data_IF_055846927272
#
_entry.id   IF_055846927272
#
_cell.length_a   1.000
_cell.length_b   1.000
_cell.length_c   1.000
_cell.angle_alpha   90.00
_cell.angle_beta   90.00
_cell.angle_gamma   90.00
#
_symmetry.space_group_name_H-M   'P 1'
#
loop_
_entity.id
_entity.type
_entity.pdbx_description
1 polymer ?
#
# COMPACT_ATOMS: atom_id res chain seq x y z
N UNK A 1 -49.93 31.96 -30.58
CA UNK A 1 -50.48 32.13 -31.82
C UNK A 1 -50.15 33.23 -32.39
N UNK A 2 -50.56 33.08 -34.15
CA UNK A 2 -49.86 34.18 -34.95
C UNK A 2 -48.98 34.48 -35.40
N UNK A 3 -48.28 34.68 -36.89
CA UNK A 3 -47.73 33.76 -37.68
C UNK A 3 -46.58 34.52 -38.27
N UNK A 4 -45.88 33.27 -38.75
CA UNK A 4 -44.70 33.93 -40.52
C UNK A 4 -45.45 34.54 -41.20
N UNK A 5 -44.66 35.00 -42.08
CA UNK A 5 -44.66 35.11 -43.38
C UNK A 5 -43.21 34.81 -44.01
N UNK A 6 -42.92 34.31 -45.18
CA UNK A 6 -41.40 33.77 -46.05
C UNK A 6 -41.74 35.35 -47.23
N UNK A 7 -41.11 34.98 -48.08
CA UNK A 7 -40.10 35.64 -48.36
C UNK A 7 -40.22 36.77 -50.04
N UNK A 8 -39.33 37.22 -50.45
CA UNK A 8 -39.49 36.76 -51.84
C UNK A 8 -38.05 36.77 -52.48
N UNK A 9 -38.37 35.40 -53.27
CA UNK A 9 -37.82 35.36 -54.67
C UNK A 9 -36.69 36.04 -55.73
N UNK A 10 -36.27 36.16 -55.92
CA UNK A 10 -35.96 37.08 -57.56
C UNK A 10 -34.44 36.37 -58.14
N UNK A 11 -34.49 35.36 -58.87
CA UNK A 11 -33.54 35.06 -59.70
C UNK A 11 -32.52 36.89 -60.54
N UNK A 12 -31.86 37.04 -60.79
CA UNK A 12 -31.26 37.47 -62.47
C UNK A 12 -30.11 36.88 -62.91
N UNK A 13 -30.19 36.70 -63.69
CA UNK A 13 -29.30 35.83 -65.15
C UNK A 13 -27.98 36.52 -65.03
N UNK A 14 -27.09 36.14 -65.18
CA UNK A 14 -26.02 35.40 -66.74
C UNK A 14 -24.75 35.21 -66.53
N UNK A 15 -24.34 34.60 -67.29
CA UNK A 15 -22.99 34.74 -68.37
C UNK A 15 -22.02 33.70 -67.55
N UNK A 16 -21.84 32.53 -68.03
CA UNK A 16 -20.43 31.94 -68.16
C UNK A 16 -19.73 32.37 -69.70
N UNK A 17 -18.34 32.88 -69.70
CA UNK A 17 -17.92 32.52 -70.32
C UNK A 17 -16.30 31.78 -69.96
N UNK A 18 -15.96 30.86 -70.75
CA UNK A 18 -14.70 29.81 -70.60
C UNK A 18 -13.84 30.86 -71.71
N UNK A 19 -12.87 29.86 -70.89
CA UNK A 19 -10.86 29.73 -71.55
C UNK A 19 -10.56 31.43 -71.61
N UNK A 20 -9.20 31.50 -71.02
CA UNK A 20 -7.63 31.54 -71.58
C UNK A 20 -6.70 30.94 -70.32
N UNK A 21 -5.81 29.63 -70.79
CA UNK A 21 -4.54 29.79 -70.52
C UNK A 21 -3.54 30.36 -70.61
N UNK A 22 -2.71 30.99 -69.21
CA UNK A 22 -1.52 31.81 -70.02
C UNK A 22 -0.88 31.82 -68.44
N UNK A 23 0.41 30.66 -68.07
CA UNK A 23 1.44 31.18 -67.35
C UNK A 23 1.98 32.18 -66.67
N UNK A 24 2.00 32.85 -66.20
CA UNK A 24 3.23 33.13 -65.23
C UNK A 24 4.75 32.54 -65.41
N UNK A 25 5.59 32.22 -66.50
CA UNK A 25 7.00 32.27 -66.12
C UNK A 25 7.72 33.14 -65.68
N UNK A 26 8.31 32.87 -64.29
CA UNK A 26 9.72 33.47 -63.74
C UNK A 26 10.61 33.00 -63.60
N UNK A 27 11.18 32.34 -64.68
CA UNK A 27 12.40 32.17 -64.51
C UNK A 27 13.52 33.05 -64.00
N UNK A 28 13.69 32.77 -62.59
CA UNK A 28 14.82 33.56 -62.08
C UNK A 28 15.81 32.02 -61.63
N UNK A 29 16.73 32.20 -62.47
CA UNK A 29 18.11 31.03 -62.61
C UNK A 29 18.41 31.38 -60.87
N UNK A 30 18.05 30.44 -60.20
CA UNK A 30 19.30 29.66 -58.83
C UNK A 30 18.95 28.16 -59.39
N UNK A 31 20.39 27.48 -59.36
CA UNK A 31 20.12 26.30 -58.82
C UNK A 31 19.80 25.26 -59.08
N UNK A 32 19.68 24.60 -60.47
CA UNK A 32 19.12 23.26 -61.04
C UNK A 32 19.34 21.99 -60.37
N UNK A 33 20.78 21.70 -59.42
CA UNK A 33 21.50 21.19 -58.57
C UNK A 33 21.13 21.34 -57.73
N UNK A 34 20.32 22.42 -56.78
CA UNK A 34 19.65 22.34 -55.47
C UNK A 34 18.02 21.12 -55.57
N UNK A 35 17.50 21.81 -56.77
CA UNK A 35 16.35 20.60 -56.84
C UNK A 35 16.44 19.39 -57.31
N UNK A 36 17.19 19.15 -58.34
CA UNK A 36 17.57 17.39 -58.51
C UNK A 36 17.95 16.96 -57.00
N UNK A 37 18.81 17.13 -56.35
CA UNK A 37 19.33 16.91 -54.84
C UNK A 37 18.01 17.02 -54.35
N UNK A 38 17.08 17.54 -53.84
CA UNK A 38 15.86 17.90 -53.21
C UNK A 38 15.36 16.48 -53.60
N UNK A 39 14.93 16.30 -54.64
CA UNK A 39 13.86 15.16 -55.22
C UNK A 39 14.89 13.88 -55.06
N UNK A 40 15.45 13.92 -55.32
CA UNK A 40 16.61 12.66 -54.99
C UNK A 40 16.56 12.41 -52.94
N UNK A 41 17.11 13.26 -52.81
CA UNK A 41 16.33 13.07 -51.09
C UNK A 41 14.75 12.33 -50.32
N UNK A 42 14.11 12.94 -51.55
CA UNK A 42 12.46 13.09 -51.48
C UNK A 42 12.41 11.48 -51.97
N UNK A 43 13.10 10.75 -53.21
CA UNK A 43 12.65 9.58 -54.13
C UNK A 43 13.61 8.94 -52.66
N UNK A 44 15.00 8.96 -52.33
CA UNK A 44 15.47 8.14 -51.24
C UNK A 44 14.30 7.82 -50.09
N UNK A 45 14.05 8.95 -49.37
CA UNK A 45 13.23 8.92 -48.45
C UNK A 45 11.45 8.05 -48.51
N UNK A 46 10.68 7.99 -49.74
CA UNK A 46 9.81 7.33 -49.91
C UNK A 46 10.62 5.92 -50.52
N UNK A 47 11.25 5.51 -51.01
CA UNK A 47 12.13 4.03 -51.03
C UNK A 47 12.11 3.35 -49.50
N UNK A 48 12.58 4.24 -48.77
CA UNK A 48 12.97 4.10 -47.40
C UNK A 48 11.86 3.85 -46.83
N UNK A 49 10.79 4.67 -46.93
CA UNK A 49 9.57 4.48 -46.25
C UNK A 49 8.79 2.97 -46.89
N UNK A 50 8.82 3.17 -47.74
CA UNK A 50 7.98 1.34 -48.44
C UNK A 50 9.14 0.26 -48.06
N UNK A 51 10.32 0.29 -47.61
CA UNK A 51 11.14 -0.91 -47.03
C UNK A 51 10.63 -1.22 -45.65
N UNK A 52 10.54 0.10 -45.15
CA UNK A 52 9.85 -0.05 -43.66
C UNK A 52 8.44 -0.48 -43.61
N UNK A 53 7.81 -0.52 -44.67
CA UNK A 53 6.63 -0.85 -44.65
C UNK A 53 6.14 -2.38 -45.35
N UNK A 54 7.29 -3.06 -45.87
CA UNK A 54 7.42 -4.46 -46.38
C UNK A 54 8.19 -5.38 -45.67
N UNK A 55 8.71 -4.63 -44.64
CA UNK A 55 9.95 -5.69 -43.42
C UNK A 55 9.10 -6.23 -42.68
N UNK A 56 7.84 -5.69 -42.22
CA UNK A 56 6.76 -6.46 -40.68
C UNK A 56 5.23 -7.42 -41.56
N UNK A 57 5.73 -7.99 -42.13
CA UNK A 57 4.46 -8.68 -42.91
C UNK A 57 4.21 -9.30 -41.71
N UNK A 58 2.96 -9.58 -41.00
CA UNK A 58 1.80 -9.63 -39.95
C UNK A 58 2.13 -11.42 -39.54
N UNK A 59 2.77 -12.34 -40.70
CA UNK A 59 3.52 -13.73 -39.98
C UNK A 59 4.89 -13.59 -39.19
N UNK A 60 5.57 -12.30 -39.58
CA UNK A 60 7.03 -12.30 -38.70
C UNK A 60 6.68 -11.29 -37.71
N UNK A 61 6.01 -10.68 -37.10
CA UNK A 61 5.62 -10.37 -36.30
C UNK A 61 4.79 -11.35 -34.92
N UNK A 62 3.95 -11.90 -36.00
CA UNK A 62 3.59 -13.22 -34.66
C UNK A 62 4.90 -14.47 -34.67
N UNK A 63 5.59 -14.46 -35.81
CA UNK A 63 6.45 -15.50 -35.38
C UNK A 63 7.53 -15.09 -34.24
N UNK A 64 7.75 -13.33 -34.35
CA UNK A 64 8.90 -12.85 -33.26
C UNK A 64 7.92 -13.27 -31.79
N UNK A 65 6.60 -12.71 -31.60
CA UNK A 65 5.93 -13.32 -30.68
C UNK A 65 5.98 -14.59 -30.17
N UNK A 66 5.95 -15.17 -30.88
CA UNK A 66 5.94 -17.21 -30.24
C UNK A 66 7.42 -17.17 -29.94
N UNK A 67 8.50 -16.84 -30.36
CA UNK A 67 9.68 -16.89 -29.87
C UNK A 67 9.84 -16.29 -28.55
N UNK A 68 9.28 -15.50 -28.49
CA UNK A 68 9.10 -14.56 -27.28
C UNK A 68 8.62 -15.19 -25.84
N UNK A 69 7.46 -15.49 -26.30
CA UNK A 69 6.81 -16.46 -25.38
C UNK A 69 7.33 -17.79 -24.98
N UNK A 70 8.06 -18.69 -26.28
CA UNK A 70 8.29 -19.72 -25.53
C UNK A 70 10.00 -19.35 -24.93
N UNK A 71 10.56 -18.40 -25.19
CA UNK A 71 12.00 -17.95 -24.36
C UNK A 71 11.15 -17.50 -22.81
N UNK A 72 9.77 -17.26 -22.51
CA UNK A 72 9.62 -16.86 -21.46
C UNK A 72 8.99 -18.57 -20.44
N UNK A 73 8.79 -18.77 -21.33
CA UNK A 73 8.25 -20.42 -21.04
C UNK A 73 9.24 -21.43 -20.33
N UNK A 74 10.41 -21.37 -21.04
CA UNK A 74 11.43 -21.97 -20.87
C UNK A 74 12.27 -21.67 -19.51
N UNK A 75 12.29 -20.04 -19.27
CA UNK A 75 12.92 -19.11 -18.05
C UNK A 75 11.68 -19.70 -17.06
N UNK A 76 10.65 -19.57 -16.75
CA UNK A 76 9.64 -20.31 -15.36
C UNK A 76 10.19 -21.38 -15.48
N UNK A 77 10.01 -22.65 -16.38
CA UNK A 77 10.34 -24.11 -16.28
C UNK A 77 11.89 -23.99 -15.78
N UNK A 78 12.65 -23.21 -15.84
CA UNK A 78 13.92 -23.38 -14.87
C UNK A 78 14.02 -22.29 -14.18
N UNK A 79 13.19 -21.54 -13.77
CA UNK A 79 13.00 -21.33 -11.86
C UNK A 79 12.30 -22.49 -11.38
N UNK A 80 11.51 -22.83 -11.96
CA UNK A 80 10.55 -24.22 -11.53
C UNK A 80 11.02 -25.24 -10.61
N UNK A 81 12.25 -25.33 -11.83
CA UNK A 81 13.15 -26.58 -11.31
C UNK A 81 14.00 -26.24 -10.49
N UNK A 82 14.43 -24.97 -10.35
CA UNK A 82 15.55 -24.53 -9.41
C UNK A 82 14.11 -24.26 -7.68
N UNK A 83 13.26 -24.55 -7.90
CA UNK A 83 12.30 -24.28 -6.74
C UNK A 83 12.24 -25.82 -5.96
N UNK A 84 11.86 -27.04 -7.02
CA UNK A 84 12.03 -28.09 -6.58
C UNK A 84 13.07 -29.06 -6.00
N UNK A 85 14.10 -28.60 -6.36
CA UNK A 85 15.17 -28.99 -6.36
C UNK A 85 15.81 -28.38 -4.32
N UNK A 86 15.45 -27.03 -4.18
CA UNK A 86 15.32 -26.28 -3.00
C UNK A 86 14.35 -27.14 -1.73
N UNK A 87 13.46 -27.81 -2.78
CA UNK A 87 12.10 -28.23 -1.51
C UNK A 87 12.82 -29.64 -1.34
N UNK A 88 13.01 -30.62 -1.98
CA UNK A 88 13.85 -31.76 -1.96
C UNK A 88 14.78 -31.85 -1.26
N UNK A 89 15.75 -30.91 -1.22
CA UNK A 89 16.71 -30.57 -0.14
C UNK A 89 16.62 -30.46 1.58
N UNK A 90 15.37 -29.61 1.21
CA UNK A 90 14.73 -29.19 2.25
C UNK A 90 13.76 -30.30 3.25
N UNK A 91 13.30 -31.25 1.99
CA UNK A 91 12.49 -32.20 2.81
C UNK A 91 13.90 -33.55 3.29
N UNK A 92 14.79 -33.68 2.75
CA UNK A 92 15.93 -34.57 2.91
C UNK A 92 16.16 -34.05 4.53
N UNK A 93 17.04 -32.48 4.72
CA UNK A 93 17.55 -32.02 6.13
C UNK A 93 16.26 -32.25 7.27
N UNK A 94 14.84 -32.03 6.70
CA UNK A 94 13.76 -32.55 7.83
C UNK A 94 13.47 -34.10 8.13
N UNK A 95 14.19 -34.86 7.08
CA UNK A 95 14.13 -36.88 7.20
C UNK A 95 15.46 -36.91 8.02
N UNK A 96 16.69 -35.55 8.12
CA UNK A 96 17.73 -36.38 9.08
C UNK A 96 17.42 -36.15 10.11
N UNK A 97 17.21 -34.93 10.60
CA UNK A 97 16.67 -34.42 12.08
C UNK A 97 15.68 -35.26 12.67
N UNK A 98 14.75 -36.31 11.87
CA UNK A 98 13.58 -36.93 12.57
C UNK A 98 14.04 -38.00 12.97
N UNK A 99 15.60 -39.04 12.14
CA UNK A 99 16.43 -39.79 12.90
C UNK A 99 17.30 -39.29 14.09
N UNK A 100 17.76 -38.43 13.91
CA UNK A 100 18.69 -37.95 15.48
C UNK A 100 18.03 -38.05 17.01
N UNK A 101 16.65 -37.85 17.11
CA UNK A 101 15.93 -37.54 18.14
C UNK A 101 15.82 -38.56 19.25
N UNK A 102 15.91 -39.98 19.05
CA UNK A 102 16.22 -41.15 19.43
C UNK A 102 16.83 -40.99 20.59
N UNK A 103 18.16 -40.79 20.97
CA UNK A 103 18.75 -40.66 21.65
C UNK A 103 19.21 -39.76 22.58
N UNK A 104 18.54 -39.22 23.52
CA UNK A 104 19.67 -39.01 25.04
C UNK A 104 18.22 -38.26 26.06
N UNK A 105 17.56 -39.26 26.76
CA UNK A 105 17.15 -39.19 27.92
C UNK A 105 17.81 -39.23 29.14
N UNK A 106 18.36 -38.27 29.66
CA UNK A 106 18.63 -38.85 31.21
C UNK A 106 19.00 -37.26 31.63
N UNK A 107 18.57 -36.88 33.23
CA UNK A 107 19.16 -35.83 33.54
C UNK A 107 17.96 -34.79 34.04
N UNK A 108 17.47 -34.96 35.24
CA UNK A 108 16.57 -34.17 35.78
C UNK A 108 17.15 -33.25 36.29
N UNK A 109 17.07 -31.48 36.76
CA UNK A 109 17.37 -30.62 37.97
C UNK A 109 16.73 -30.86 38.89
N UNK A 110 16.89 -30.60 40.26
CA UNK A 110 16.80 -30.68 41.37
C UNK A 110 16.83 -29.26 42.01
N UNK A 111 15.01 -29.42 42.31
CA UNK A 111 15.10 -27.99 43.48
C UNK A 111 16.18 -27.43 44.19
N UNK A 112 16.51 -26.50 44.73
CA UNK A 112 16.58 -25.52 45.95
C UNK A 112 16.32 -24.60 45.84
N UNK A 113 15.47 -24.25 46.83
CA UNK A 113 15.00 -22.78 47.13
C UNK A 113 16.24 -22.32 47.99
N UNK A 114 16.56 -21.09 48.33
CA UNK A 114 17.48 -20.20 49.01
C UNK A 114 16.88 -19.13 48.87
N UNK A 115 15.94 -18.13 49.79
CA UNK A 115 15.38 -16.92 49.87
C UNK A 115 17.21 -16.26 50.27
N UNK A 116 16.83 -15.06 49.55
CA UNK A 116 17.94 -13.63 50.36
C UNK A 116 17.43 -12.54 49.79
N UNK A 117 16.68 -11.73 50.35
CA UNK A 117 16.40 -10.39 50.35
C UNK A 117 17.76 -9.03 49.74
N UNK A 118 17.66 -8.64 49.55
CA UNK A 118 16.90 -7.44 48.34
C UNK A 118 17.56 -5.83 47.74
N UNK A 119 17.85 -6.18 46.72
CA UNK A 119 18.72 -5.20 45.62
C UNK A 119 19.99 -4.87 45.80
N UNK A 120 21.04 -4.72 44.67
CA UNK A 120 21.35 -3.35 43.78
C UNK A 120 20.68 -3.32 42.47
N UNK A 121 21.28 -2.44 41.72
CA UNK A 121 21.44 -1.54 40.64
C UNK A 121 20.23 -1.59 39.34
N UNK A 122 19.93 -0.13 39.15
CA UNK A 122 19.56 0.19 38.34
C UNK A 122 20.25 0.04 36.76
N UNK A 123 19.95 -1.04 36.20
CA UNK A 123 20.22 -1.61 34.62
C UNK A 123 18.86 -0.89 34.20
N UNK A 124 19.30 -0.27 33.02
CA UNK A 124 18.33 0.20 32.17
C UNK A 124 17.41 -0.87 31.92
N UNK A 125 15.85 -0.55 32.69
CA UNK A 125 15.14 -1.39 31.77
C UNK A 125 14.44 -1.20 30.42
N UNK A 126 15.29 -2.13 29.43
CA UNK A 126 15.01 -2.32 28.04
C UNK A 126 13.53 -2.35 27.98
N UNK A 127 12.81 -1.31 27.92
CA UNK A 127 11.47 -1.27 27.46
C UNK A 127 10.66 -2.40 26.47
N UNK A 128 10.73 -4.07 27.24
CA UNK A 128 10.09 -5.10 26.75
C UNK A 128 8.91 -4.18 25.69
N UNK A 129 9.39 -4.23 24.25
CA UNK A 129 8.20 -3.50 23.66
C UNK A 129 6.94 -4.19 23.42
N UNK A 130 6.01 -4.00 23.63
CA UNK A 130 4.85 -4.86 23.37
C UNK A 130 5.03 -5.40 22.20
N UNK A 131 4.42 -6.98 21.91
CA UNK A 131 4.88 -7.60 20.83
C UNK A 131 3.58 -7.28 19.46
N UNK A 132 2.97 -5.92 19.52
CA UNK A 132 2.76 -5.60 18.13
C UNK A 132 3.56 -5.68 17.32
N UNK A 133 4.55 -6.48 16.81
CA UNK A 133 5.39 -7.01 15.52
C UNK A 133 4.89 -6.90 14.23
N UNK A 134 4.15 -5.39 14.52
CA UNK A 134 3.95 -4.76 12.58
C UNK A 134 5.05 -4.59 11.77
N UNK A 135 5.70 -5.99 11.11
CA UNK A 135 6.80 -6.20 10.42
C UNK A 135 6.43 -4.94 9.71
N UNK A 136 6.56 -3.85 8.84
CA UNK A 136 6.60 -2.64 8.35
C UNK A 136 6.98 -2.68 7.12
N UNK A 137 8.19 -4.09 6.69
CA UNK A 137 9.39 -4.17 5.97
C UNK A 137 8.65 -5.16 4.86
N UNK A 138 7.04 -5.70 5.34
CA UNK A 138 6.12 -6.89 4.42
C UNK A 138 5.18 -6.09 3.31
N UNK A 139 4.97 -6.46 2.09
CA UNK A 139 3.63 -6.23 1.42
C UNK A 139 2.43 -6.63 2.06
N UNK A 140 2.41 -6.72 3.27
CA UNK A 140 1.25 -7.65 4.38
C UNK A 140 0.87 -6.78 5.33
N UNK A 141 0.06 -7.09 6.02
CA UNK A 141 -0.48 -6.64 7.42
C UNK A 141 -1.45 -7.98 7.72
N UNK A 142 -0.87 -7.64 9.67
CA UNK A 142 -1.50 -8.64 10.26
C UNK A 142 -2.55 -7.90 11.08
N UNK A 143 -3.60 -8.08 11.16
CA UNK A 143 -4.53 -7.58 11.82
C UNK A 143 -5.26 -8.69 12.90
N UNK A 144 -5.22 -8.08 14.41
CA UNK A 144 -6.21 -9.17 15.33
C UNK A 144 -7.20 -8.39 15.69
N UNK A 145 -8.52 -9.37 15.58
CA UNK A 145 -9.55 -9.15 16.05
C UNK A 145 -10.59 -9.96 16.66
N UNK A 146 -10.48 -9.38 17.91
CA UNK A 146 -12.18 -10.46 18.36
C UNK A 146 -13.41 -9.87 18.50
N UNK A 147 -14.40 -10.22 17.83
CA UNK A 147 -14.54 -11.73 17.38
C UNK A 147 -13.57 -11.51 15.66
N UNK A 148 -13.93 -12.63 15.32
CA UNK A 148 -12.56 -13.43 14.38
C UNK A 148 -13.60 -12.57 13.14
N UNK A 149 -13.51 -11.67 12.51
CA UNK A 149 -14.38 -11.47 11.12
C UNK A 149 -13.81 -12.58 10.25
N UNK A 150 -15.22 -12.62 8.88
CA UNK A 150 -14.82 -13.30 7.81
C UNK A 150 -14.84 -14.76 8.18
N UNK A 151 -15.14 -15.54 9.38
CA UNK A 151 -15.20 -17.02 10.23
C UNK A 151 -15.88 -17.42 8.83
N UNK A 152 -17.25 -17.42 8.79
CA UNK A 152 -18.12 -17.88 7.88
C UNK A 152 -18.07 -17.94 6.22
N UNK A 153 -16.88 -17.27 5.85
CA UNK A 153 -16.91 -16.94 4.22
C UNK A 153 -15.31 -17.81 3.64
N UNK A 154 -15.93 -17.79 2.15
CA UNK A 154 -14.98 -18.90 1.16
C UNK A 154 -13.80 -18.02 0.79
N UNK A 155 -12.52 -18.16 1.04
CA UNK A 155 -11.58 -17.10 1.16
C UNK A 155 -10.96 -16.22 0.16
N UNK A 156 -11.94 -16.62 -1.21
CA UNK A 156 -11.75 -15.26 -2.46
C UNK A 156 -12.74 -14.65 -2.06
N UNK A 157 -14.08 -14.68 -1.38
CA UNK A 157 -15.19 -13.42 -0.36
C UNK A 157 -14.42 -12.66 0.28
N UNK A 158 -13.42 -12.75 1.33
CA UNK A 158 -13.24 -11.47 2.13
C UNK A 158 -12.34 -10.74 0.96
N UNK A 159 -11.08 -11.25 0.31
CA UNK A 159 -10.49 -9.91 -0.47
C UNK A 159 -11.71 -8.90 -1.36
N UNK A 160 -12.71 -9.35 -1.96
CA UNK A 160 -13.67 -8.93 -2.79
C UNK A 160 -14.83 -7.80 -1.69
N UNK A 161 -14.85 -7.94 -0.67
CA UNK A 161 -15.57 -7.37 0.14
C UNK A 161 -15.00 -6.23 0.78
N UNK A 162 -13.69 -6.57 1.28
CA UNK A 162 -12.92 -5.44 1.83
C UNK A 162 -12.22 -4.54 0.25
N UNK A 163 -11.78 -5.18 -0.42
CA UNK A 163 -11.85 -4.29 -1.78
C UNK A 163 -12.99 -3.35 -2.27
N UNK A 164 -14.30 -3.95 -1.89
CA UNK A 164 -15.43 -3.28 -2.16
C UNK A 164 -15.55 -2.19 -0.90
N UNK A 165 -15.34 -1.85 0.20
CA UNK A 165 -15.02 -1.08 1.06
C UNK A 165 -13.98 -0.26 1.34
N UNK A 166 -12.84 -0.61 0.51
CA UNK A 166 -11.75 0.15 0.39
C UNK A 166 -12.53 1.54 -0.33
N UNK A 167 -12.73 0.98 -1.87
CA UNK A 167 -13.27 1.33 -3.19
C UNK A 167 -14.24 2.37 -2.61
N UNK A 168 -15.54 2.32 -1.45
CA UNK A 168 -16.71 3.02 -0.82
C UNK A 168 -16.15 3.90 -0.40
N UNK A 169 -14.75 4.20 0.36
CA UNK A 169 -13.96 4.96 1.37
C UNK A 169 -12.66 5.55 0.17
N UNK A 170 -13.37 5.46 -1.34
CA UNK A 170 -11.73 6.02 -2.11
C UNK A 170 -10.53 5.90 -1.80
N UNK A 171 -10.38 4.62 -0.69
CA UNK A 171 -8.78 4.58 -0.58
C UNK A 171 -7.70 4.41 -1.54
N UNK A 172 -6.99 5.52 -1.71
CA UNK A 172 -5.73 5.63 -2.62
C UNK A 172 -4.48 6.16 -1.73
N UNK A 173 -3.29 5.74 -2.43
CA UNK A 173 -2.12 6.47 -2.31
C UNK A 173 -1.47 6.57 -3.09
N UNK A 174 -1.08 7.58 -3.78
CA UNK A 174 -0.33 8.47 -4.43
C UNK A 174 -1.10 8.25 -5.93
N UNK A 175 -2.50 8.72 -5.72
CA UNK A 175 -3.60 8.67 -6.77
C UNK A 175 -3.54 6.99 -7.23
N UNK A 176 -3.00 6.06 -6.53
CA UNK A 176 -3.33 4.63 -6.92
C UNK A 176 -4.05 4.20 -5.53
N UNK A 177 -5.31 3.52 -6.25
CA UNK A 177 -6.65 2.76 -5.34
C UNK A 177 -5.47 1.81 -4.82
N UNK A 178 -5.96 1.88 -3.65
CA UNK A 178 -5.23 0.35 -2.39
C UNK A 178 -6.24 -0.58 -2.81
N UNK A 179 -5.74 -2.06 -3.05
CA UNK A 179 -6.20 -3.13 -3.63
C UNK A 179 -5.59 -4.09 -3.01
N UNK A 180 -6.52 -5.40 -2.17
CA UNK A 180 -6.12 -6.26 -1.42
C UNK A 180 -5.42 -7.41 -2.67
N UNK A 181 -4.52 -8.07 -2.20
CA UNK A 181 -4.02 -9.11 -3.63
C UNK A 181 -4.52 -10.67 -3.05
N UNK A 182 -4.25 -10.86 -1.57
CA UNK A 182 -4.89 -11.77 -1.07
C UNK A 182 -4.80 -11.34 0.49
N UNK A 183 -5.78 -12.80 0.97
CA UNK A 183 -6.04 -12.96 2.69
C UNK A 183 -6.17 -14.37 3.10
N UNK A 184 -5.63 -14.40 4.28
CA UNK A 184 -5.25 -15.35 5.17
C UNK A 184 -5.88 -15.15 6.17
N UNK A 185 -6.45 -16.57 7.00
CA UNK A 185 -6.92 -16.82 8.11
C UNK A 185 -5.14 -16.95 9.03
N UNK A 186 -5.27 -16.82 10.43
CA UNK A 186 -4.30 -17.23 10.86
C UNK A 186 -4.99 -18.83 11.87
N UNK A 187 -4.61 -19.75 12.45
CA UNK A 187 -5.75 -20.21 13.57
C UNK A 187 -5.95 -19.37 14.92
N UNK A 188 -5.01 -18.60 14.66
CA UNK A 188 -5.30 -17.64 16.52
C UNK A 188 -6.49 -16.93 16.14
N UNK A 189 -7.01 -16.74 15.11
CA UNK A 189 -8.14 -15.56 14.39
C UNK A 189 -7.87 -15.01 13.77
N UNK A 190 -6.09 -13.82 13.71
CA UNK A 190 -5.59 -12.96 13.25
C UNK A 190 -5.92 -13.07 11.77
N UNK A 191 -5.87 -11.89 11.04
CA UNK A 191 -6.13 -11.80 9.32
C UNK A 191 -4.83 -11.47 8.96
N UNK A 192 -4.55 -11.88 7.59
CA UNK A 192 -3.10 -11.65 7.05
C UNK A 192 -3.92 -10.60 5.88
N UNK A 193 -3.56 -9.93 5.20
CA UNK A 193 -3.98 -8.93 3.95
C UNK A 193 -2.21 -9.08 3.30
N UNK A 194 -2.24 -9.26 1.97
CA UNK A 194 -1.57 -8.59 1.16
C UNK A 194 -1.74 -7.81 0.25
N UNK A 195 -0.75 -7.00 0.19
CA UNK A 195 -1.11 -5.66 -0.82
C UNK A 195 0.42 -5.46 -1.71
N UNK A 196 0.03 -4.84 -3.02
CA UNK A 196 1.30 -4.96 -4.24
C UNK A 196 2.73 -3.95 -3.64
N UNK A 197 2.21 -3.09 -2.72
CA UNK A 197 3.66 -2.44 -1.75
C UNK A 197 3.51 -2.12 -0.69
N UNK A 198 4.67 -1.78 -0.11
CA UNK A 198 4.63 -1.39 1.65
C UNK A 198 3.76 -0.12 1.61
N UNK A 199 3.56 0.81 0.58
CA UNK A 199 3.20 1.95 0.90
C UNK A 199 1.24 1.57 0.98
N UNK A 200 0.79 0.77 0.44
CA UNK A 200 -0.43 0.55 0.72
C UNK A 200 -0.65 -0.23 2.15
N UNK A 201 0.44 -1.26 2.50
CA UNK A 201 0.22 -1.71 3.37
C UNK A 201 0.22 -0.60 5.02
N UNK A 202 1.12 0.25 5.13
CA UNK A 202 0.94 1.19 6.10
C UNK A 202 -0.03 1.96 5.46
N UNK A 203 -0.87 2.53 4.65
CA UNK A 203 -2.02 2.86 4.44
C UNK A 203 -2.88 2.21 5.50
N UNK A 204 -3.19 1.18 4.95
CA UNK A 204 -4.21 0.16 6.02
C UNK A 204 -4.06 0.22 6.74
N UNK A 205 -3.02 0.37 8.01
CA UNK A 205 -2.87 0.28 9.04
C UNK A 205 -3.19 1.33 9.72
N UNK A 206 -2.74 2.72 9.23
CA UNK A 206 -3.03 4.00 9.46
C UNK A 206 -4.44 4.00 9.33
N UNK A 207 -5.45 4.14 8.80
CA UNK A 207 -6.46 4.19 8.45
C UNK A 207 -7.54 2.96 8.70
N UNK A 208 -7.03 1.70 9.69
CA UNK A 208 -7.69 0.70 9.52
C UNK A 208 -8.88 0.96 10.50
N UNK A 209 -9.17 1.78 11.47
CA UNK A 209 -10.55 2.18 11.61
C UNK A 209 -11.84 2.19 10.70
N UNK A 210 -11.15 3.23 9.77
CA UNK A 210 -12.10 3.65 8.83
C UNK A 210 -12.63 2.47 7.76
N UNK A 211 -11.86 1.49 7.70
CA UNK A 211 -12.10 0.64 6.17
C UNK A 211 -12.66 -0.82 7.25
N UNK A 212 -11.96 -0.84 8.29
CA UNK A 212 -12.69 -2.66 8.80
C UNK A 212 -13.89 -2.70 9.41
N UNK A 213 -14.65 -1.87 9.82
CA UNK A 213 -15.90 -1.62 10.38
C UNK A 213 -16.82 -2.19 8.73
N UNK A 214 -16.42 -1.36 7.80
CA UNK A 214 -17.04 -1.22 6.45
C UNK A 214 -16.84 -2.66 5.81
N UNK A 215 -16.12 -3.58 6.04
CA UNK A 215 -15.80 -4.53 5.29
C UNK A 215 -16.26 -5.29 6.17
N UNK A 216 -16.60 -5.28 7.38
CA UNK A 216 -17.32 -6.30 8.09
C UNK A 216 -17.98 -6.03 9.62
N UNK A 217 -18.85 -5.71 9.89
CA UNK A 217 -19.55 -5.02 10.93
C UNK A 217 -19.10 -5.55 12.58
N UNK A 218 -18.35 -7.16 12.20
CA UNK A 218 -17.64 -7.58 13.39
C UNK A 218 -16.31 -7.54 13.20
N UNK A 219 -16.10 -6.96 12.31
CA UNK A 219 -14.57 -6.16 12.01
C UNK A 219 -14.12 -5.23 12.41
N UNK A 220 -14.50 -4.11 13.86
CA UNK A 220 -14.18 -3.37 14.05
C UNK A 220 -12.75 -3.17 14.58
N UNK A 221 -11.89 -1.99 14.48
CA UNK A 221 -11.05 -1.99 15.04
C UNK A 221 -10.83 -0.43 15.09
N UNK A 222 -10.37 -0.02 16.67
CA UNK A 222 -9.66 1.13 17.08
C UNK A 222 -9.08 1.69 16.76
N UNK A 223 -8.90 3.57 16.26
CA UNK A 223 -8.13 4.34 15.79
C UNK A 223 -6.63 3.84 16.23
N UNK A 224 -5.69 4.30 15.31
CA UNK A 224 -4.13 4.59 15.84
C UNK A 224 -4.20 5.40 16.91
N UNK A 225 -3.34 5.10 18.11
CA UNK A 225 -2.91 6.25 18.89
C UNK A 225 -1.51 6.05 19.02
N UNK A 226 -0.98 7.96 19.20
CA UNK A 226 0.29 7.89 19.64
C UNK A 226 0.30 7.81 21.02
N UNK A 227 0.66 7.27 21.81
CA UNK A 227 1.69 7.35 23.50
C UNK A 227 2.48 8.14 23.82
N UNK A 228 2.79 9.16 24.22
CA UNK A 228 3.53 9.91 24.60
C UNK A 228 3.28 10.08 26.64
N UNK A 229 4.89 9.59 27.23
CA UNK A 229 5.05 9.38 28.24
C UNK A 229 5.49 10.81 28.61
N UNK A 230 4.56 11.47 30.15
CA UNK A 230 5.59 12.67 30.89
C UNK A 230 5.88 11.76 32.22
N UNK A 231 7.11 12.17 32.37
CA UNK A 231 7.90 11.64 33.73
C UNK A 231 6.94 12.78 34.61
N UNK A 232 7.56 12.28 36.10
CA UNK A 232 7.71 13.20 37.40
C UNK A 232 6.55 14.37 37.05
N UNK A 233 4.65 12.71 37.07
CA UNK A 233 3.72 13.83 37.78
C UNK A 233 3.53 13.48 39.21
N UNK A 234 3.11 14.30 39.61
CA UNK A 234 2.60 14.41 40.77
C UNK A 234 1.87 12.98 41.02
N UNK A 235 1.33 12.36 41.98
CA UNK A 235 0.35 11.52 42.35
C UNK A 235 -1.04 11.93 42.85
N UNK A 236 -0.79 12.89 43.63
CA UNK A 236 -2.13 13.23 43.85
C UNK A 236 -3.15 13.93 42.72
N UNK A 237 -2.45 14.08 41.30
CA UNK A 237 -3.15 14.33 40.72
C UNK A 237 -3.94 12.84 39.85
N UNK A 238 -5.52 13.40 40.02
CA UNK A 238 -6.26 12.18 39.75
C UNK A 238 -6.65 11.93 38.09
N UNK A 239 -6.36 11.06 37.33
CA UNK A 239 -5.78 11.02 35.99
C UNK A 239 -7.89 10.34 35.60
N UNK A 240 -8.42 9.27 36.26
CA UNK A 240 -9.77 8.81 36.19
C UNK A 240 -10.98 9.91 36.67
N UNK A 241 -10.69 10.98 37.10
CA UNK A 241 -11.44 11.52 37.25
C UNK A 241 -11.40 13.14 35.94
N UNK A 242 -12.24 13.27 35.52
CA UNK A 242 -12.72 14.07 33.98
C UNK A 242 -12.11 15.00 34.25
N UNK A 243 -13.00 15.89 35.30
CA UNK A 243 -12.49 17.53 35.32
C UNK A 243 -11.09 17.41 35.66
N UNK A 244 -10.02 16.63 36.32
CA UNK A 244 -8.62 17.10 36.81
C UNK A 244 -8.09 16.56 35.08
N UNK A 245 -8.62 15.67 34.59
CA UNK A 245 -8.19 15.55 33.19
C UNK A 245 -8.79 16.51 31.84
N UNK A 246 -9.79 17.17 31.83
CA UNK A 246 -9.78 18.27 31.25
C UNK A 246 -9.20 19.18 31.44
N UNK A 247 -9.17 19.29 32.67
CA UNK A 247 -7.94 20.75 32.96
C UNK A 247 -6.75 21.23 32.82
N UNK A 248 -6.06 19.44 33.13
CA UNK A 248 -4.84 19.04 32.43
C UNK A 248 -4.72 19.42 30.89
N UNK A 249 -5.66 19.04 30.31
CA UNK A 249 -5.85 18.87 28.70
C UNK A 249 -5.67 20.80 28.15
N UNK A 250 -6.77 21.73 28.26
CA UNK A 250 -6.83 22.72 28.86
C UNK A 250 -6.04 23.45 28.99
N UNK A 251 -5.08 23.54 30.18
CA UNK A 251 -4.38 24.36 30.51
C UNK A 251 -2.60 24.01 29.47
N UNK A 252 -2.75 23.28 28.85
CA UNK A 252 -1.93 22.55 27.94
C UNK A 252 -2.22 22.94 25.88
N UNK A 253 -3.73 23.84 25.98
CA UNK A 253 -3.86 24.07 24.91
C UNK A 253 -4.19 22.45 23.93
N UNK A 254 -4.31 21.51 24.65
CA UNK A 254 -4.82 20.22 23.91
C UNK A 254 -6.03 20.07 24.26
N UNK A 255 -6.99 19.88 22.59
CA UNK A 255 -8.51 19.63 22.95
C UNK A 255 -8.80 18.15 23.49
N UNK A 256 -10.05 17.68 23.52
CA UNK A 256 -10.16 16.55 24.49
C UNK A 256 -10.66 15.45 23.55
N UNK A 257 -10.54 15.79 22.01
CA UNK A 257 -10.60 15.16 21.16
C UNK A 257 -9.84 14.56 20.37
N UNK A 258 -8.38 15.21 20.82
CA UNK A 258 -7.37 15.05 20.50
C UNK A 258 -6.72 13.55 21.54
N UNK A 259 -7.15 13.50 22.39
CA UNK A 259 -6.54 12.45 23.24
C UNK A 259 -8.01 11.10 23.21
N UNK A 260 -7.32 9.97 23.01
CA UNK A 260 -7.84 8.93 23.59
C UNK A 260 -8.18 8.48 24.93
N UNK A 261 -6.91 8.43 25.60
CA UNK A 261 -7.16 8.13 27.19
C UNK A 261 -5.43 8.72 27.59
N UNK A 262 -5.82 8.80 28.98
CA UNK A 262 -4.39 9.23 29.84
C UNK A 262 -4.75 8.08 30.69
N UNK A 263 -3.63 7.50 30.93
CA UNK A 263 -3.08 6.60 32.24
C UNK A 263 -2.00 6.55 33.00
N UNK A 264 -1.92 6.46 34.27
CA UNK A 264 -0.15 5.99 35.08
C UNK A 264 0.18 4.76 34.26
N UNK A 265 1.80 4.79 34.40
CA UNK A 265 2.51 3.92 33.56
C UNK A 265 2.86 3.06 35.16
N UNK A 266 2.47 1.90 35.54
CA UNK A 266 2.35 1.27 36.40
C UNK A 266 1.15 1.99 37.67
N UNK A 267 2.00 1.64 38.84
CA UNK A 267 0.47 1.85 39.95
C UNK A 267 1.17 2.66 41.25
N UNK A 268 1.72 4.32 40.94
CA UNK A 268 2.52 5.07 41.25
C UNK A 268 1.73 5.23 42.62
N UNK A 269 0.55 5.55 42.85
CA UNK A 269 -0.22 5.84 44.05
C UNK A 269 -0.05 4.43 45.26
N UNK A 270 -0.30 3.48 44.42
CA UNK A 270 -0.03 2.13 45.17
C UNK A 270 1.03 1.73 45.87
N UNK A 271 1.92 2.30 45.07
CA UNK A 271 3.64 2.05 45.38
C UNK A 271 3.98 3.40 46.28
N UNK A 272 3.27 4.28 46.88
CA UNK A 272 3.60 5.22 47.62
C UNK A 272 4.48 6.45 47.19
N UNK A 273 4.50 6.20 45.90
CA UNK A 273 5.40 7.45 44.96
C UNK A 273 4.98 8.35 45.43
N UNK A 274 5.83 10.03 45.47
CA UNK A 274 5.17 10.98 45.36
C UNK A 274 5.13 11.09 43.99
N UNK A 275 5.45 10.57 42.96
CA UNK A 275 5.62 11.11 41.24
C UNK A 275 5.67 10.00 40.95
N UNK A 276 4.59 10.06 39.31
CA UNK A 276 4.90 8.87 38.36
C UNK A 276 4.93 8.96 37.18
N UNK A 277 5.05 8.57 35.97
CA UNK A 277 4.72 8.58 34.72
C UNK A 277 3.25 8.85 34.42
N UNK A 278 2.71 9.72 33.75
CA UNK A 278 1.30 9.35 32.29
C UNK A 278 1.77 9.36 31.30
N UNK A 279 0.94 7.87 30.53
CA UNK A 279 0.97 7.59 28.97
C UNK A 279 -0.55 8.11 28.33
N UNK A 280 -0.12 9.19 27.88
CA UNK A 280 -1.22 9.88 27.20
C UNK A 280 -1.38 9.48 25.49
N UNK A 281 -2.33 9.00 25.41
CA UNK A 281 -2.69 8.60 24.09
C UNK A 281 -3.06 9.45 23.40
N UNK A 282 -1.93 9.99 22.13
CA UNK A 282 -2.93 10.98 21.49
C UNK A 282 -2.91 10.21 20.11
N UNK A 283 -4.28 10.76 19.37
CA UNK A 283 -4.80 10.32 18.09
C UNK A 283 -4.83 11.19 16.79
N UNK A 284 -4.02 12.17 16.88
CA UNK A 284 -3.21 12.67 15.66
C UNK A 284 -1.37 12.51 16.61
N UNK A 285 -0.85 11.98 14.89
CA UNK A 285 0.47 11.83 15.29
C UNK A 285 1.12 13.01 15.08
N UNK A 286 1.12 13.77 15.06
CA UNK A 286 2.02 15.62 14.49
C UNK A 286 1.92 15.84 15.84
N UNK A 287 0.48 15.95 16.57
CA UNK A 287 0.51 16.65 17.77
C UNK A 287 1.77 15.96 18.82
N UNK A 288 1.71 14.51 18.79
CA UNK A 288 2.38 13.81 19.60
C UNK A 288 3.83 13.98 19.23
N UNK A 289 4.15 14.11 18.47
CA UNK A 289 5.44 14.41 18.11
C UNK A 289 6.07 15.94 18.47
N UNK A 290 5.17 16.87 18.58
CA UNK A 290 5.44 18.07 18.95
C UNK A 290 5.53 18.25 20.47
N UNK A 291 4.73 17.62 21.26
CA UNK A 291 4.84 17.39 22.63
C UNK A 291 6.30 16.25 23.06
N UNK A 292 6.60 15.81 22.22
CA UNK A 292 7.74 14.90 22.59
C UNK A 292 9.84 15.72 22.37
#
# INVERSE_FOLDING_TARGET
MNPAPDPPDDNDHMIIPEIYESEPSFLTQANNKDQSNILTIILQKIENLERRETNLTLPTAISTLITRLNDKIEKLEKRQTKMDKIIDDLLNKVEINTKSQQRTNDIQPKLQRQQDRYYPNVHHLKCAKPNLKNTTNSKSITLSSAPKPFEKTSPQAPCNTINKALMEINANHDNTLIRIRAFTHYPSGDIKLYTRSRAEACWLLENKARWTHQADPLFVMSPPTFPVIIHSCPTYVDVDDEICRNSILQQNEIKKEQVDRIRWLGHPKEEEKSHGSLVIYFTDKNLAHQIL
#
